data_IF_537569833328
#
_entry.id   IF_537569833328
#
_cell.length_a   1.000
_cell.length_b   1.000
_cell.length_c   1.000
_cell.angle_alpha   90.00
_cell.angle_beta   90.00
_cell.angle_gamma   90.00
#
_symmetry.space_group_name_H-M   'P 1'
#
loop_
_entity.id
_entity.type
_entity.pdbx_description
1 polymer ?
#
# COMPACT_ATOMS: atom_id res chain seq x y z
N UNK A 1 -66.76 18.36 65.88
CA UNK A 1 -65.45 18.50 64.84
C UNK A 1 -65.26 17.44 63.85
N UNK A 2 -65.50 17.60 62.85
CA UNK A 2 -66.17 16.56 61.51
C UNK A 2 -64.30 16.72 60.60
N UNK A 3 -64.25 15.48 60.31
CA UNK A 3 -62.73 15.05 59.67
C UNK A 3 -63.51 15.09 58.07
N UNK A 4 -62.80 15.61 56.93
CA UNK A 4 -62.93 15.56 56.14
C UNK A 4 -62.26 14.73 55.16
N UNK A 5 -62.85 13.39 54.93
CA UNK A 5 -61.60 12.36 54.16
C UNK A 5 -61.70 12.48 52.88
N UNK A 6 -60.13 12.72 52.22
CA UNK A 6 -60.10 12.95 50.59
C UNK A 6 -59.79 11.64 50.00
N UNK A 7 -60.54 11.59 48.50
CA UNK A 7 -60.15 10.34 47.86
C UNK A 7 -59.15 10.62 47.30
N UNK A 8 -58.22 9.96 47.26
CA UNK A 8 -56.99 10.17 46.22
C UNK A 8 -57.15 8.97 45.21
N UNK A 9 -57.91 9.44 43.77
CA UNK A 9 -58.03 8.73 43.12
C UNK A 9 -56.72 8.46 42.11
N UNK A 10 -55.87 7.34 42.17
CA UNK A 10 -55.01 7.03 41.41
C UNK A 10 -54.82 6.66 39.88
N UNK A 11 -54.65 7.23 39.05
CA UNK A 11 -54.89 7.23 37.37
C UNK A 11 -53.36 6.40 37.22
N UNK A 12 -54.24 4.99 36.86
CA UNK A 12 -53.15 4.20 36.19
C UNK A 12 -53.25 4.88 34.60
N UNK A 13 -51.51 5.46 34.23
CA UNK A 13 -51.47 5.85 33.08
C UNK A 13 -50.71 3.93 32.72
N UNK A 14 -50.80 3.87 31.27
CA UNK A 14 -50.75 2.54 30.80
C UNK A 14 -49.60 3.68 30.18
N UNK A 15 -48.36 3.59 30.09
CA UNK A 15 -47.50 3.61 28.87
C UNK A 15 -46.97 2.63 28.51
N UNK A 16 -47.69 2.84 26.96
CA UNK A 16 -47.24 2.15 25.62
C UNK A 16 -45.68 2.38 25.37
N UNK A 17 -45.13 1.40 25.28
CA UNK A 17 -43.94 1.84 25.44
C UNK A 17 -44.10 1.22 23.69
N UNK A 18 -43.99 2.70 22.68
CA UNK A 18 -43.56 2.36 21.57
C UNK A 18 -42.00 2.11 21.21
N UNK A 19 -42.13 0.75 20.90
CA UNK A 19 -40.15 0.23 20.17
C UNK A 19 -39.91 1.16 19.16
N UNK A 20 -39.92 2.16 19.19
CA UNK A 20 -38.95 3.23 18.49
C UNK A 20 -38.04 2.29 18.24
N UNK A 21 -38.11 1.60 16.23
CA UNK A 21 -36.38 1.08 15.57
C UNK A 21 -36.66 3.32 15.56
N UNK A 22 -35.05 2.79 16.00
CA UNK A 22 -34.25 3.91 15.67
C UNK A 22 -33.86 4.37 13.80
N UNK A 23 -34.55 4.59 13.33
CA UNK A 23 -34.10 4.90 12.01
C UNK A 23 -32.99 5.77 11.53
N UNK A 24 -31.67 5.15 11.15
CA UNK A 24 -31.32 6.08 10.88
C UNK A 24 -31.38 7.50 10.23
N UNK A 25 -31.32 8.32 10.81
CA UNK A 25 -31.57 9.44 10.62
C UNK A 25 -30.42 9.88 9.91
N UNK A 26 -30.81 9.45 7.97
CA UNK A 26 -29.90 10.66 6.93
C UNK A 26 -29.89 11.76 7.28
N UNK A 27 -28.39 12.21 7.43
CA UNK A 27 -27.55 13.62 7.61
C UNK A 27 -28.27 14.14 6.41
N UNK A 28 -29.03 15.52 7.16
CA UNK A 28 -30.21 15.83 6.05
C UNK A 28 -29.14 16.59 5.00
N UNK A 29 -29.85 15.69 3.97
CA UNK A 29 -29.55 16.21 2.38
C UNK A 29 -27.94 15.30 1.79
N UNK A 30 -27.25 14.73 2.22
CA UNK A 30 -26.11 14.14 1.48
C UNK A 30 -26.29 12.41 1.23
N UNK A 31 -26.57 12.20 -0.04
CA UNK A 31 -26.30 11.05 -0.64
C UNK A 31 -24.53 10.53 -0.57
N UNK A 32 -24.92 8.94 -0.20
CA UNK A 32 -23.59 8.27 -0.26
C UNK A 32 -22.96 8.36 -1.43
N UNK A 33 -21.58 8.81 -1.66
CA UNK A 33 -21.05 9.23 -2.97
C UNK A 33 -20.86 7.57 -3.71
N UNK A 34 -20.36 6.50 -2.75
CA UNK A 34 -20.18 5.22 -3.09
C UNK A 34 -21.48 4.58 -3.83
N UNK A 35 -22.92 5.15 -3.32
CA UNK A 35 -23.97 4.70 -3.48
C UNK A 35 -25.08 3.85 -2.69
N UNK A 36 -26.15 3.75 -2.65
CA UNK A 36 -26.39 2.87 -1.42
C UNK A 36 -26.40 1.60 -2.10
N UNK A 37 -26.71 0.52 -0.72
CA UNK A 37 -26.42 -1.10 -1.13
C UNK A 37 -26.85 -1.53 -2.10
N UNK A 38 -28.00 -1.47 -2.99
CA UNK A 38 -28.64 -1.98 -3.80
C UNK A 38 -27.38 -1.69 -4.98
N UNK A 39 -26.75 -0.77 -5.28
CA UNK A 39 -25.93 -0.39 -6.47
C UNK A 39 -24.16 -0.77 -6.25
N UNK A 40 -23.97 -1.55 -4.99
CA UNK A 40 -22.65 -1.62 -4.42
C UNK A 40 -22.47 -3.24 -4.82
N UNK A 41 -21.58 -3.01 -5.91
CA UNK A 41 -20.95 -4.70 -6.05
C UNK A 41 -20.87 -5.78 -4.83
N UNK A 42 -20.81 -6.84 -5.04
CA UNK A 42 -20.92 -7.73 -3.88
C UNK A 42 -19.85 -8.86 -4.25
N UNK A 43 -19.06 -9.38 -2.69
CA UNK A 43 -17.90 -10.27 -3.35
C UNK A 43 -18.59 -11.88 -3.82
N UNK A 44 -19.72 -11.79 -4.17
CA UNK A 44 -20.70 -12.90 -4.76
C UNK A 44 -20.77 -12.72 -6.15
N UNK A 45 -20.79 -11.24 -6.71
CA UNK A 45 -21.13 -11.37 -7.73
C UNK A 45 -20.02 -11.63 -8.93
N UNK A 46 -18.73 -11.15 -7.74
CA UNK A 46 -17.48 -11.42 -8.98
C UNK A 46 -17.19 -12.39 -8.75
N UNK A 47 -17.24 -13.90 -7.52
CA UNK A 47 -16.99 -14.95 -6.99
C UNK A 47 -18.04 -16.26 -8.22
N UNK A 48 -18.87 -15.50 -8.81
CA UNK A 48 -20.01 -16.34 -9.53
C UNK A 48 -19.46 -16.66 -11.35
N UNK A 49 -18.44 -15.47 -11.45
CA UNK A 49 -17.91 -15.01 -12.61
C UNK A 49 -19.04 -14.43 -13.49
N UNK A 50 -20.08 -14.19 -13.16
CA UNK A 50 -20.84 -13.49 -13.90
C UNK A 50 -20.74 -11.82 -14.56
N UNK A 51 -19.36 -11.15 -13.72
CA UNK A 51 -19.35 -9.98 -14.23
C UNK A 51 -18.12 -9.97 -15.12
N UNK A 52 -17.86 -9.29 -15.69
CA UNK A 52 -16.51 -9.12 -17.33
C UNK A 52 -15.47 -8.37 -16.38
N UNK A 53 -14.47 -8.67 -16.32
CA UNK A 53 -12.98 -8.00 -16.11
C UNK A 53 -13.65 -6.35 -15.94
N UNK A 54 -13.86 -5.72 -17.25
CA UNK A 54 -13.99 -4.58 -17.30
C UNK A 54 -15.35 -3.87 -16.21
N UNK A 55 -16.66 -5.05 -15.84
CA UNK A 55 -17.24 -4.00 -15.12
C UNK A 55 -16.27 -3.98 -14.02
N UNK A 56 -15.77 -5.29 -13.25
CA UNK A 56 -15.53 -5.15 -11.94
C UNK A 56 -14.36 -4.27 -12.05
N UNK A 57 -13.49 -3.69 -13.14
CA UNK A 57 -12.35 -2.77 -12.89
C UNK A 57 -13.22 -1.45 -13.03
N UNK A 58 -14.39 -1.61 -13.43
CA UNK A 58 -15.20 0.03 -13.60
C UNK A 58 -15.60 0.26 -11.67
N UNK A 59 -16.02 -0.62 -11.33
CA UNK A 59 -16.63 -0.73 -9.91
C UNK A 59 -15.30 -0.61 -9.28
N UNK A 60 -13.88 -0.88 -9.56
CA UNK A 60 -13.01 -0.58 -8.86
C UNK A 60 -12.58 0.64 -9.25
N UNK A 61 -12.46 1.13 -10.13
CA UNK A 61 -12.02 3.03 -10.52
C UNK A 61 -13.38 3.50 -9.63
N UNK A 62 -14.34 3.58 -9.84
CA UNK A 62 -15.45 4.22 -9.14
C UNK A 62 -14.98 3.90 -7.40
N UNK A 63 -14.27 3.19 -6.97
CA UNK A 63 -13.59 3.10 -5.26
C UNK A 63 -12.64 3.67 -5.24
N UNK A 64 -11.65 3.98 -6.25
CA UNK A 64 -10.65 4.65 -6.58
C UNK A 64 -11.09 6.04 -6.83
N UNK A 65 -11.59 6.59 -7.49
CA UNK A 65 -11.57 7.64 -7.95
C UNK A 65 -12.81 8.58 -7.01
N UNK A 66 -13.71 8.08 -6.30
CA UNK A 66 -15.29 8.53 -5.90
C UNK A 66 -13.93 9.17 -4.25
N UNK A 67 -14.40 10.87 -4.63
CA UNK A 67 -14.45 11.69 -3.12
C UNK A 67 -15.16 11.01 -1.94
N UNK A 68 -15.17 10.10 -1.15
CA UNK A 68 -15.64 9.82 -0.21
C UNK A 68 -16.19 10.65 0.44
N UNK A 69 -17.48 10.66 1.12
CA UNK A 69 -18.48 11.88 2.01
C UNK A 69 -18.66 10.69 3.27
N UNK A 70 -18.75 11.84 4.39
CA UNK A 70 -19.74 11.01 5.96
C UNK A 70 -20.59 10.34 5.94
N UNK A 71 -21.59 10.45 4.76
CA UNK A 71 -22.66 9.16 4.51
C UNK A 71 -21.95 8.12 4.08
N UNK A 72 -20.81 7.63 3.35
CA UNK A 72 -20.30 6.47 3.38
C UNK A 72 -19.11 6.44 4.28
N UNK A 73 -19.22 7.01 5.66
CA UNK A 73 -18.18 6.84 6.88
C UNK A 73 -16.87 7.86 6.72
N UNK A 74 -16.87 8.88 5.79
CA UNK A 74 -15.69 9.25 6.14
C UNK A 74 -15.77 10.21 7.11
N UNK A 75 -14.28 9.98 7.29
CA UNK A 75 -14.06 10.61 8.83
C UNK A 75 -13.94 9.43 10.26
N UNK A 76 -14.06 10.41 11.44
CA UNK A 76 -14.30 9.02 12.85
C UNK A 76 -14.90 10.03 13.19
N UNK A 77 -15.45 9.01 14.53
CA UNK A 77 -16.65 9.25 15.53
C UNK A 77 -16.50 10.92 15.96
N UNK A 78 -17.17 11.36 15.75
CA UNK A 78 -17.48 12.85 16.21
C UNK A 78 -17.51 12.83 18.15
N UNK A 79 -17.24 12.15 19.28
CA UNK A 79 -17.20 11.86 20.38
C UNK A 79 -15.51 11.59 20.51
N UNK A 80 -15.51 13.08 20.93
CA UNK A 80 -13.38 13.26 21.78
C UNK A 80 -13.43 12.78 23.07
N UNK A 81 -14.84 12.30 23.85
CA UNK A 81 -14.09 11.33 24.57
C UNK A 81 -14.26 9.86 24.51
N UNK A 82 -14.23 9.18 23.46
CA UNK A 82 -14.02 7.74 22.93
C UNK A 82 -12.31 7.92 22.37
N UNK A 83 -11.36 7.83 22.99
CA UNK A 83 -10.32 7.54 22.81
C UNK A 83 -9.66 6.13 22.16
N UNK A 84 -10.41 5.78 22.59
CA UNK A 84 -10.20 3.92 23.03
C UNK A 84 -10.52 3.06 21.46
N UNK A 85 -11.60 3.73 20.53
CA UNK A 85 -11.59 2.82 19.63
C UNK A 85 -10.88 2.66 18.39
N UNK A 86 -10.61 1.48 17.69
CA UNK A 86 -10.13 1.27 16.69
C UNK A 86 -10.85 2.50 15.26
N UNK A 87 -9.96 3.88 14.84
CA UNK A 87 -10.52 4.73 14.37
C UNK A 87 -10.88 5.99 14.37
N UNK A 88 -11.22 6.01 16.22
CA UNK A 88 -10.87 7.72 16.77
C UNK A 88 -10.19 8.48 16.57
N UNK A 89 -10.22 9.56 16.47
CA UNK A 89 -9.22 10.78 16.43
C UNK A 89 -8.08 10.30 17.40
N UNK A 90 -7.03 10.35 16.84
CA UNK A 90 -5.51 10.45 17.98
C UNK A 90 -5.63 11.70 18.78
N UNK A 91 -6.00 11.51 20.05
CA UNK A 91 -6.03 12.86 20.70
C UNK A 91 -4.71 13.00 21.46
N UNK A 92 -4.27 14.99 21.44
CA UNK A 92 -3.26 15.31 22.07
C UNK A 92 -2.38 14.21 23.18
N UNK A 93 -3.72 13.51 23.79
CA UNK A 93 -3.29 12.48 25.20
C UNK A 93 -3.01 11.18 24.67
N UNK A 94 -3.24 11.01 23.62
CA UNK A 94 -3.95 9.79 23.37
C UNK A 94 -1.67 8.84 22.77
N UNK A 95 -1.79 7.66 22.57
CA UNK A 95 -0.75 7.00 22.86
C UNK A 95 0.49 7.37 21.54
N UNK A 96 0.73 8.88 21.57
CA UNK A 96 1.90 9.80 20.77
C UNK A 96 1.83 9.17 19.69
N UNK A 97 1.32 7.65 18.84
CA UNK A 97 1.42 7.31 17.31
C UNK A 97 0.78 8.33 16.41
N UNK A 98 0.36 9.03 16.23
CA UNK A 98 -0.75 9.85 15.12
C UNK A 98 -1.41 10.92 15.57
N UNK A 99 -1.24 12.28 14.78
CA UNK A 99 -1.54 13.56 14.93
C UNK A 99 -1.71 14.07 13.66
N UNK A 100 -2.57 14.10 12.99
CA UNK A 100 -3.01 14.02 11.61
C UNK A 100 -3.16 15.85 12.06
N UNK A 101 -2.58 16.66 11.20
CA UNK A 101 -2.24 17.85 11.69
C UNK A 101 -3.77 18.60 11.04
N UNK A 102 -3.91 18.33 9.87
CA UNK A 102 -5.26 18.77 9.19
C UNK A 102 -6.42 17.87 9.07
N UNK A 103 -6.66 16.86 9.81
CA UNK A 103 -7.59 15.32 9.93
C UNK A 103 -6.74 14.50 8.99
N UNK A 104 -8.43 14.12 8.31
CA UNK A 104 -7.56 12.88 7.40
C UNK A 104 -6.91 13.63 6.15
N UNK A 105 -6.47 13.23 5.58
CA UNK A 105 -5.01 13.44 4.50
C UNK A 105 -5.45 13.39 3.23
N UNK A 106 -6.81 12.42 2.75
CA UNK A 106 -7.39 12.37 1.28
C UNK A 106 -8.76 12.11 1.29
N UNK A 107 -9.55 12.03 0.23
CA UNK A 107 -10.78 11.90 -0.22
C UNK A 107 -11.05 10.34 -1.01
N UNK A 108 -10.26 10.64 -1.84
CA UNK A 108 -10.07 9.52 -2.33
C UNK A 108 -8.38 9.15 -2.72
N UNK A 109 -8.24 8.04 -3.54
CA UNK A 109 -6.90 7.25 -3.65
C UNK A 109 -6.12 8.20 -4.71
N UNK A 110 -6.92 9.08 -6.02
CA UNK A 110 -6.79 9.73 -7.02
C UNK A 110 -5.93 11.18 -5.81
N UNK A 111 -6.18 11.59 -5.15
CA UNK A 111 -5.28 12.20 -4.09
C UNK A 111 -4.05 12.48 -4.13
N UNK A 112 -3.87 11.00 -4.30
CA UNK A 112 -2.16 10.77 -4.09
C UNK A 112 -1.92 9.99 -5.15
N UNK A 113 -2.64 9.23 -5.71
CA UNK A 113 -1.97 8.36 -6.99
C UNK A 113 -2.82 8.44 -8.53
N UNK A 114 -1.62 8.70 -9.25
CA UNK A 114 -2.34 9.00 -10.90
C UNK A 114 -2.28 7.82 -11.33
N UNK A 115 -3.53 7.46 -11.99
CA UNK A 115 -3.84 5.95 -12.58
C UNK A 115 -4.34 6.38 -14.04
N UNK A 116 -4.59 7.91 -14.27
CA UNK A 116 -5.70 8.38 -15.37
C UNK A 116 -4.54 8.94 -16.64
N UNK A 117 -3.58 9.51 -15.88
CA UNK A 117 -2.52 10.23 -16.86
C UNK A 117 -1.19 9.61 -16.50
N UNK A 118 -0.26 9.33 -17.61
CA UNK A 118 1.19 9.83 -17.76
C UNK A 118 1.98 11.09 -17.19
N UNK A 119 0.94 11.52 -17.52
CA UNK A 119 1.33 13.71 -17.48
C UNK A 119 1.56 13.47 -15.95
N UNK A 120 3.10 14.39 -15.61
CA UNK A 120 3.58 14.39 -14.40
C UNK A 120 3.27 15.91 -14.05
N UNK A 121 2.30 16.14 -13.30
CA UNK A 121 2.03 17.21 -12.18
C UNK A 121 3.10 17.92 -11.66
N UNK A 122 3.07 19.55 -11.75
CA UNK A 122 4.67 19.76 -11.20
C UNK A 122 4.17 19.80 -9.70
N UNK A 123 5.43 19.43 -8.93
CA UNK A 123 5.22 19.23 -7.36
C UNK A 123 4.81 20.85 -6.62
N UNK A 124 3.80 21.07 -6.03
CA UNK A 124 3.26 21.97 -6.02
C UNK A 124 3.15 21.89 -3.99
N UNK A 125 4.27 22.46 -3.25
CA UNK A 125 4.00 22.09 -2.11
C UNK A 125 2.84 22.85 -0.96
N UNK A 126 2.29 21.63 -0.41
CA UNK A 126 0.94 22.50 0.48
C UNK A 126 -0.33 21.84 -0.40
N UNK A 127 -0.25 21.05 -1.91
CA UNK A 127 -0.79 21.04 -2.39
C UNK A 127 -1.02 19.08 -1.77
N UNK A 128 -2.18 18.94 -1.23
CA UNK A 128 -2.18 17.50 -1.91
C UNK A 128 -2.94 16.88 -2.86
N UNK A 129 -2.08 15.39 -3.10
CA UNK A 129 -2.77 14.65 -3.77
C UNK A 129 -2.40 14.75 -5.22
N UNK A 130 -1.41 15.59 -5.87
CA UNK A 130 -1.32 15.78 -7.00
C UNK A 130 -1.40 14.26 -8.18
N UNK A 131 -1.45 13.24 -7.15
CA UNK A 131 -1.70 12.23 -7.80
C UNK A 131 -0.35 11.39 -8.90
N UNK A 132 0.21 10.12 -8.38
CA UNK A 132 0.67 9.20 -7.95
C UNK A 132 2.23 9.26 -9.15
N UNK A 133 1.75 10.01 -10.19
CA UNK A 133 3.40 10.31 -10.61
C UNK A 133 3.75 11.57 -10.04
N UNK A 134 3.12 12.59 -9.38
CA UNK A 134 3.51 14.02 -8.81
C UNK A 134 2.75 13.53 -7.57
N UNK A 135 3.90 12.80 -6.39
CA UNK A 135 3.39 12.55 -5.23
C UNK A 135 3.02 13.61 -4.02
N UNK A 136 1.87 13.97 -3.73
CA UNK A 136 1.73 15.05 -2.85
C UNK A 136 2.47 14.45 -1.28
N UNK A 137 3.44 14.92 -0.90
CA UNK A 137 4.33 14.79 -0.04
C UNK A 137 3.20 14.78 1.44
N UNK A 138 2.71 13.55 1.98
CA UNK A 138 1.88 13.59 3.13
C UNK A 138 3.10 13.76 4.41
N UNK A 139 2.65 15.00 5.11
CA UNK A 139 3.20 15.14 6.19
C UNK A 139 2.78 14.43 7.50
N UNK A 140 3.56 13.41 7.62
CA UNK A 140 3.03 12.78 9.14
C UNK A 140 4.21 13.55 10.12
N UNK A 141 3.35 13.63 11.32
CA UNK A 141 3.71 14.10 12.52
C UNK A 141 3.74 12.96 13.53
N UNK A 142 5.13 12.95 13.86
CA UNK A 142 6.27 12.15 14.82
C UNK A 142 5.42 12.47 16.23
N UNK A 143 5.70 14.03 17.05
CA UNK A 143 5.28 14.67 18.44
C UNK A 143 4.83 15.68 17.85
N UNK A 144 4.40 16.64 18.86
CA UNK A 144 3.95 17.81 18.89
C UNK A 144 4.29 18.53 20.29
N UNK A 145 4.74 19.54 20.37
CA UNK A 145 5.58 19.78 22.18
C UNK A 145 3.82 21.39 21.61
N UNK A 146 3.53 20.86 22.37
CA UNK A 146 2.27 21.43 22.57
C UNK A 146 1.98 22.38 24.30
N UNK A 147 3.29 21.90 25.49
CA UNK A 147 3.39 22.69 25.86
C UNK A 147 4.26 23.92 25.74
N UNK A 148 5.09 24.03 25.22
CA UNK A 148 5.98 25.43 25.02
C UNK A 148 6.83 25.38 25.60
N UNK A 149 7.64 24.22 25.66
CA UNK A 149 8.82 23.84 26.24
C UNK A 149 10.14 24.54 26.35
N UNK A 150 10.17 25.14 24.69
CA UNK A 150 11.29 26.11 24.93
C UNK A 150 10.61 27.61 24.76
N UNK A 151 9.46 27.88 25.28
CA UNK A 151 8.53 29.52 25.75
C UNK A 151 8.79 30.06 24.53
N UNK A 152 8.71 29.75 23.58
CA UNK A 152 8.95 30.34 21.97
C UNK A 152 7.68 30.83 21.62
N UNK A 153 6.33 30.56 22.42
CA UNK A 153 4.99 30.57 21.67
C UNK A 153 4.58 30.07 20.42
N UNK A 154 4.96 29.37 20.12
CA UNK A 154 5.02 27.74 19.06
C UNK A 154 5.13 26.72 18.81
N UNK A 155 4.18 25.96 19.04
CA UNK A 155 4.29 24.35 19.05
C UNK A 155 4.96 24.07 17.97
N UNK A 156 6.14 23.09 18.44
CA UNK A 156 6.92 22.90 18.18
C UNK A 156 6.72 21.38 17.41
N UNK A 157 6.77 20.88 16.19
CA UNK A 157 6.36 19.53 15.35
C UNK A 157 7.43 19.10 14.72
N UNK A 158 7.52 17.38 15.05
CA UNK A 158 8.47 16.83 14.39
C UNK A 158 7.65 16.18 13.48
N UNK A 159 8.18 15.50 12.26
CA UNK A 159 7.08 14.92 10.84
C UNK A 159 7.81 14.61 10.04
N UNK A 160 7.40 13.43 8.97
CA UNK A 160 7.71 13.28 7.56
C UNK A 160 6.88 13.01 6.54
N UNK A 161 7.85 13.70 5.77
CA UNK A 161 6.62 13.51 4.16
C UNK A 161 7.14 11.42 3.69
N UNK A 162 5.43 11.45 3.14
CA UNK A 162 5.64 10.46 2.48
C UNK A 162 5.39 10.53 1.23
N UNK A 163 6.46 9.56 0.53
CA UNK A 163 6.22 9.72 -1.08
C UNK A 163 4.98 8.65 -2.06
N UNK A 164 3.83 8.68 -2.33
CA UNK A 164 3.32 7.23 -2.37
C UNK A 164 3.73 6.67 -3.90
N UNK A 165 3.94 5.51 -4.16
CA UNK A 165 4.79 4.83 -5.33
C UNK A 165 3.59 5.15 -6.54
N UNK A 166 4.43 4.83 -7.56
CA UNK A 166 3.19 4.24 -8.99
C UNK A 166 3.01 2.92 -8.55
N UNK A 167 1.50 2.76 -9.62
CA UNK A 167 0.62 1.81 -9.33
C UNK A 167 1.00 0.89 -10.55
N UNK A 168 1.37 1.96 -11.53
CA UNK A 168 1.60 0.66 -13.14
C UNK A 168 1.80 -0.48 -12.51
N UNK A 169 1.53 -1.43 -12.74
CA UNK A 169 2.49 -2.93 -13.42
C UNK A 169 2.14 -3.89 -12.40
N UNK A 170 1.55 -3.30 -10.97
CA UNK A 170 1.29 -3.87 -9.30
C UNK A 170 0.89 -5.82 -9.55
N UNK A 171 0.29 -5.36 -10.74
CA UNK A 171 -0.09 -7.18 -10.87
C UNK A 171 0.92 -8.06 -10.84
N UNK A 172 1.89 -7.76 -11.77
CA UNK A 172 3.18 -8.53 -11.79
C UNK A 172 4.08 -8.74 -10.64
N UNK A 173 4.14 -7.40 -9.81
CA UNK A 173 4.94 -7.71 -8.68
C UNK A 173 4.27 -8.56 -7.63
N UNK A 174 3.03 -8.29 -7.28
CA UNK A 174 1.93 -9.05 -6.67
C UNK A 174 2.32 -10.92 -6.51
N UNK A 175 1.92 -10.82 -8.27
CA UNK A 175 1.91 -12.33 -8.77
C UNK A 175 3.71 -13.08 -8.04
N UNK A 176 4.55 -12.53 -8.78
CA UNK A 176 6.08 -12.55 -8.51
C UNK A 176 6.36 -12.87 -7.29
N UNK A 177 5.28 -12.42 -6.32
CA UNK A 177 6.03 -12.26 -4.68
C UNK A 177 5.19 -12.78 -4.22
N UNK A 178 3.87 -13.66 -4.29
CA UNK A 178 2.98 -14.54 -4.35
C UNK A 178 3.88 -15.94 -4.47
N UNK A 179 4.37 -15.87 -5.72
CA UNK A 179 5.22 -17.15 -6.65
C UNK A 179 6.87 -17.21 -5.63
N UNK A 180 7.09 -16.43 -5.17
CA UNK A 180 8.46 -16.15 -4.08
C UNK A 180 7.90 -16.45 -2.71
N UNK A 181 7.25 -16.57 -1.99
CA UNK A 181 6.39 -16.38 -0.57
C UNK A 181 6.65 -18.25 -0.98
N UNK A 182 4.98 -18.34 -1.84
CA UNK A 182 5.32 -20.46 -2.10
C UNK A 182 6.63 -21.22 -1.86
N UNK A 183 7.47 -20.72 -2.80
CA UNK A 183 8.87 -21.22 -2.89
C UNK A 183 9.78 -21.02 -1.29
N UNK A 184 9.48 -19.55 -0.54
CA UNK A 184 9.86 -20.30 0.55
C UNK A 184 9.04 -20.82 1.72
N UNK A 185 8.27 -20.80 1.67
CA UNK A 185 7.44 -21.71 2.54
C UNK A 185 7.77 -23.24 2.06
N UNK A 186 8.13 -23.92 1.48
CA UNK A 186 8.24 -25.02 0.73
C UNK A 186 9.73 -25.36 1.10
N UNK A 187 10.68 -24.35 1.05
CA UNK A 187 12.00 -24.27 1.92
C UNK A 187 11.76 -24.46 3.02
N UNK A 188 11.10 -24.11 3.70
CA UNK A 188 11.18 -23.40 5.13
C UNK A 188 10.42 -25.04 5.70
N UNK A 189 9.62 -25.74 5.00
CA UNK A 189 9.29 -27.20 5.10
C UNK A 189 10.49 -28.13 5.19
N UNK A 190 11.58 -28.01 4.06
CA UNK A 190 12.54 -28.78 3.66
C UNK A 190 13.35 -28.76 4.77
N UNK A 191 13.47 -27.60 5.41
CA UNK A 191 13.91 -27.47 6.92
C UNK A 191 13.78 -28.46 7.87
N UNK A 192 12.64 -28.69 7.93
CA UNK A 192 11.71 -28.68 9.05
C UNK A 192 11.98 -30.68 9.05
N UNK A 193 11.70 -31.04 8.04
CA UNK A 193 12.08 -32.28 7.44
C UNK A 193 13.39 -33.18 7.71
N UNK A 194 14.26 -31.77 7.37
CA UNK A 194 15.83 -32.41 7.71
C UNK A 194 16.59 -31.44 8.90
N UNK A 195 15.72 -31.83 10.03
CA UNK A 195 16.65 -31.02 10.86
C UNK A 195 18.37 -30.74 10.90
N UNK A 196 18.54 -30.34 11.02
CA UNK A 196 20.00 -29.79 11.32
C UNK A 196 20.80 -29.56 9.75
N UNK A 197 20.02 -29.72 8.74
CA UNK A 197 20.80 -29.20 7.27
C UNK A 197 20.36 -28.04 7.18
N UNK A 198 21.22 -27.25 6.56
CA UNK A 198 21.37 -25.91 6.07
C UNK A 198 20.79 -25.41 4.48
N UNK A 199 19.50 -25.00 5.07
CA UNK A 199 18.83 -24.94 3.92
C UNK A 199 19.02 -23.58 2.80
N UNK A 200 19.33 -23.35 1.39
CA UNK A 200 19.27 -21.74 1.13
C UNK A 200 18.10 -21.26 0.90
N UNK A 201 17.78 -20.22 1.63
CA UNK A 201 16.46 -19.07 0.83
C UNK A 201 17.13 -18.80 -0.47
N UNK A 202 17.20 -19.13 -1.57
CA UNK A 202 17.33 -18.47 -3.07
C UNK A 202 16.15 -18.81 -4.09
N UNK A 203 15.40 -17.67 -4.63
CA UNK A 203 13.99 -17.42 -4.86
C UNK A 203 14.20 -16.98 -6.14
N UNK A 204 14.06 -17.05 -7.33
CA UNK A 204 14.05 -16.21 -8.55
C UNK A 204 15.44 -15.89 -9.04
N UNK A 205 16.28 -15.82 -8.56
CA UNK A 205 18.15 -15.67 -8.38
C UNK A 205 18.18 -14.57 -7.40
N UNK A 206 17.19 -14.31 -6.18
CA UNK A 206 17.31 -13.13 -5.18
C UNK A 206 17.65 -14.26 -3.70
N UNK A 207 18.87 -14.01 -3.26
CA UNK A 207 19.61 -14.65 -2.14
C UNK A 207 18.60 -13.96 -0.49
N UNK A 208 18.10 -14.63 0.06
CA UNK A 208 17.55 -14.56 1.53
C UNK A 208 17.90 -15.52 2.31
N UNK A 209 19.42 -15.46 2.50
CA UNK A 209 20.23 -15.90 3.31
C UNK A 209 19.93 -17.39 3.53
N UNK A 210 19.67 -17.90 4.70
CA UNK A 210 19.67 -19.48 4.85
C UNK A 210 18.82 -19.73 6.14
N UNK A 211 17.95 -21.06 6.03
CA UNK A 211 17.32 -21.21 7.01
C UNK A 211 17.93 -22.98 7.40
N UNK A 212 17.78 -23.24 9.01
CA UNK A 212 17.59 -24.71 9.62
C UNK A 212 17.02 -25.02 10.93
N UNK A 213 16.24 -25.73 10.78
CA UNK A 213 15.65 -26.34 12.46
C UNK A 213 16.53 -27.20 12.88
N UNK A 214 16.47 -26.71 14.10
CA UNK A 214 17.02 -27.65 15.21
C UNK A 214 16.40 -28.78 15.42
N UNK A 215 17.10 -29.91 16.26
CA UNK A 215 16.38 -31.25 16.39
C UNK A 215 14.96 -31.14 17.61
N UNK A 216 15.30 -29.74 18.53
CA UNK A 216 13.89 -29.68 19.15
C UNK A 216 12.68 -29.18 18.68
N UNK A 217 12.87 -28.94 17.10
CA UNK A 217 11.90 -28.64 15.95
C UNK A 217 11.67 -26.70 16.06
N UNK A 218 12.58 -26.01 16.90
CA UNK A 218 13.08 -24.95 16.87
C UNK A 218 13.71 -24.78 15.19
N UNK A 219 13.26 -22.92 15.21
CA UNK A 219 14.07 -22.66 13.64
C UNK A 219 15.18 -21.53 13.76
N UNK A 220 16.25 -21.70 13.67
CA UNK A 220 17.89 -20.86 13.63
C UNK A 220 17.33 -20.01 11.57
N UNK A 221 16.52 -18.86 12.24
CA UNK A 221 16.23 -17.42 11.23
C UNK A 221 17.71 -16.91 11.13
N UNK A 222 18.53 -16.73 11.60
CA UNK A 222 19.52 -15.64 12.26
C UNK A 222 20.09 -15.22 10.86
N UNK A 223 20.50 -16.13 9.70
CA UNK A 223 21.22 -15.97 8.42
C UNK A 223 19.70 -15.54 7.59
N UNK A 224 18.34 -15.53 7.83
CA UNK A 224 17.80 -14.66 7.08
C UNK A 224 18.00 -13.37 7.01
N UNK A 225 17.95 -12.86 5.22
CA UNK A 225 18.16 -11.50 5.37
C UNK A 225 17.13 -10.97 4.03
N UNK A 226 16.35 -9.63 4.84
CA UNK A 226 15.78 -8.78 3.39
C UNK A 226 14.22 -9.59 3.51
N UNK A 227 13.91 -10.23 4.43
CA UNK A 227 12.45 -10.45 4.48
C UNK A 227 12.88 -11.09 6.08
N UNK A 228 10.87 -10.85 6.42
CA UNK A 228 10.94 -11.66 7.83
C UNK A 228 11.15 -13.38 8.17
N UNK A 229 11.16 -13.63 9.31
CA UNK A 229 11.33 -14.60 10.12
C UNK A 229 9.92 -15.95 9.43
N UNK A 230 8.84 -15.39 8.97
CA UNK A 230 7.95 -15.48 8.38
C UNK A 230 8.46 -16.54 7.28
N UNK A 231 9.31 -15.76 6.62
CA UNK A 231 9.81 -16.00 4.86
C UNK A 231 8.43 -15.55 3.83
N UNK A 232 7.47 -14.85 4.27
CA UNK A 232 6.50 -14.05 3.51
C UNK A 232 7.17 -13.14 2.98
N UNK A 233 6.98 -12.90 1.51
CA UNK A 233 7.30 -11.84 0.77
C UNK A 233 6.14 -10.48 0.86
N UNK A 234 6.54 -9.25 1.34
CA UNK A 234 6.20 -8.33 1.40
C UNK A 234 6.35 -7.28 0.53
N UNK A 235 5.69 -7.17 -0.90
CA UNK A 235 6.58 -6.06 -2.04
C UNK A 235 5.52 -5.02 -1.88
N UNK A 236 4.47 -4.53 -1.05
CA UNK A 236 4.21 -3.07 -1.09
C UNK A 236 4.50 -2.32 0.25
N UNK A 237 4.19 -0.96 0.66
CA UNK A 237 4.81 -0.43 1.64
C UNK A 237 5.94 -0.09 1.05
N UNK A 238 6.72 0.93 1.81
CA UNK A 238 8.10 1.48 1.41
C UNK A 238 9.18 0.86 2.53
N UNK A 239 8.50 0.01 3.45
CA UNK A 239 9.30 -1.18 4.65
C UNK A 239 8.84 -2.58 3.76
N UNK A 240 8.13 -2.80 3.14
CA UNK A 240 7.65 -4.25 2.74
C UNK A 240 6.84 -4.75 3.84
N UNK A 241 5.86 -4.07 4.21
CA UNK A 241 4.80 -4.13 4.84
C UNK A 241 3.56 -4.72 4.81
N UNK A 242 3.42 -4.90 3.58
CA UNK A 242 1.91 -5.52 2.59
C UNK A 242 1.89 -6.73 1.86
N UNK A 243 1.19 -8.01 2.04
CA UNK A 243 1.87 -9.27 1.35
C UNK A 243 0.95 -8.83 -0.20
N UNK A 244 -0.08 -8.42 -0.31
CA UNK A 244 -0.84 -8.07 -1.40
C UNK A 244 -1.34 -5.91 -1.36
N UNK A 245 -2.33 -5.83 -2.36
CA UNK A 245 -2.61 -4.66 -3.22
C UNK A 245 -4.00 -4.64 -1.61
N UNK A 246 -4.89 -5.67 -1.69
CA UNK A 246 -5.91 -5.68 -0.96
C UNK A 246 -5.45 -5.66 0.40
N UNK A 247 -4.70 -6.17 1.38
CA UNK A 247 -3.87 -5.81 2.90
C UNK A 247 -3.79 -4.31 2.36
N UNK A 248 -3.03 -3.99 1.54
CA UNK A 248 -2.72 -2.12 2.11
C UNK A 248 -3.66 -1.69 1.52
N UNK A 249 -5.00 -2.09 0.62
CA UNK A 249 -6.11 -0.91 0.13
C UNK A 249 -6.86 -1.04 1.85
N UNK A 250 -7.13 -2.04 2.55
CA UNK A 250 -7.47 -1.88 3.38
C UNK A 250 -7.06 -1.01 4.33
N UNK A 251 -6.21 -1.15 5.06
CA UNK A 251 -4.99 -0.15 5.53
C UNK A 251 -5.17 1.62 5.27
N UNK A 252 -5.05 1.08 4.12
CA UNK A 252 -5.12 2.96 3.54
C UNK A 252 -6.49 3.28 3.38
N UNK A 253 -7.59 2.66 3.67
CA UNK A 253 -8.72 2.79 3.43
C UNK A 253 -9.04 3.34 4.98
N UNK A 254 -8.51 2.87 6.16
CA UNK A 254 -8.73 3.21 7.42
C UNK A 254 -7.99 4.51 7.61
N UNK A 255 -6.78 4.30 6.84
CA UNK A 255 -5.61 5.13 7.26
C UNK A 255 -5.85 6.57 7.13
N UNK A 256 -6.47 7.07 5.55
CA UNK A 256 -6.40 7.96 4.95
C UNK A 256 -7.50 8.31 5.05
N UNK A 257 -9.13 7.41 5.26
CA UNK A 257 -10.03 7.97 4.90
C UNK A 257 -10.70 7.92 6.08
N UNK A 258 -10.29 7.40 7.45
CA UNK A 258 -11.06 6.93 8.49
C UNK A 258 -12.45 5.40 8.48
N UNK A 259 -12.09 5.45 6.54
CA UNK A 259 -13.30 4.40 6.16
C UNK A 259 -13.22 3.29 7.04
N UNK A 260 -13.99 2.40 7.30
CA UNK A 260 -14.13 1.13 8.14
C UNK A 260 -14.20 -0.09 7.08
N UNK A 261 -13.71 -1.11 6.49
CA UNK A 261 -14.12 -1.94 5.45
C UNK A 261 -14.37 -3.59 6.25
N UNK A 262 -15.59 -3.91 5.79
CA UNK A 262 -16.11 -4.78 6.33
C UNK A 262 -15.11 -6.10 6.97
N UNK A 263 -14.10 -6.57 6.00
CA UNK A 263 -13.00 -7.14 6.09
C UNK A 263 -12.40 -6.84 7.44
N UNK A 264 -11.74 -6.07 8.23
CA UNK A 264 -11.27 -5.28 9.27
C UNK A 264 -12.52 -5.51 10.58
N UNK A 265 -13.71 -4.61 10.21
CA UNK A 265 -14.37 -4.35 11.42
C UNK A 265 -15.96 -5.48 11.70
N UNK A 266 -16.20 -5.72 10.80
CA UNK A 266 -17.40 -7.20 10.89
C UNK A 266 -18.51 -6.23 9.96
N UNK A 267 -19.31 -7.17 9.49
CA UNK A 267 -20.60 -7.04 8.83
C UNK A 267 -21.27 -6.45 9.72
N UNK A 268 -22.10 -4.72 9.61
CA UNK A 268 -23.04 -4.77 10.66
C UNK A 268 -22.42 -3.85 11.57
N UNK A 269 -21.01 -3.79 11.77
CA UNK A 269 -20.74 -3.02 12.93
C UNK A 269 -20.18 -1.59 12.42
N UNK A 270 -20.35 -0.41 13.37
CA UNK A 270 -20.12 1.01 13.49
C UNK A 270 -19.24 0.73 14.57
N UNK A 271 -17.61 0.70 14.01
CA UNK A 271 -16.72 0.71 15.36
C UNK A 271 -15.79 1.74 15.64
N UNK A 272 -16.72 3.17 15.16
CA UNK A 272 -15.83 4.16 15.09
C UNK A 272 -17.02 5.03 16.23
N UNK A 273 -18.41 4.46 15.30
CA UNK A 273 -19.11 5.29 16.24
C UNK A 273 -20.57 6.33 15.39
N UNK A 274 -19.53 6.42 14.13
CA UNK A 274 -20.28 7.44 13.53
C UNK A 274 -22.11 7.27 12.75
N UNK A 275 -22.62 6.20 13.01
CA UNK A 275 -23.76 5.58 12.67
C UNK A 275 -23.66 4.98 11.44
N UNK A 276 -22.64 5.45 10.41
CA UNK A 276 -22.97 4.64 9.44
C UNK A 276 -22.37 2.89 9.69
N UNK A 277 -22.32 1.76 8.70
CA UNK A 277 -22.04 0.40 9.19
C UNK A 277 -22.10 0.26 7.38
N UNK A 278 -20.65 -1.13 7.42
CA UNK A 278 -20.97 -1.64 6.06
C UNK A 278 -20.10 -0.39 5.10
N UNK A 279 -19.22 0.48 5.80
CA UNK A 279 -18.77 1.58 4.66
C UNK A 279 -17.66 1.15 3.31
N UNK A 280 -17.42 0.14 3.56
CA UNK A 280 -16.86 -0.38 2.68
C UNK A 280 -17.04 -1.71 2.36
N UNK A 281 -17.90 -2.58 1.33
CA UNK A 281 -18.11 -3.89 1.48
C UNK A 281 -16.40 -4.87 1.13
N UNK A 282 -17.06 -6.13 1.32
CA UNK A 282 -15.69 -6.76 0.76
C UNK A 282 -15.61 -6.80 -0.54
N UNK A 283 -16.69 -7.32 -1.43
CA UNK A 283 -16.90 -7.02 -2.76
C UNK A 283 -16.08 -5.31 -3.31
N UNK A 284 -16.46 -4.60 -2.67
CA UNK A 284 -15.42 -3.12 -3.12
C UNK A 284 -14.08 -3.21 -2.78
N UNK A 285 -13.36 -3.92 -1.87
CA UNK A 285 -12.69 -3.66 -2.31
C UNK A 285 -11.68 -4.94 -2.87
N UNK A 286 -12.39 -5.89 -3.26
CA UNK A 286 -12.37 -7.51 -4.41
C UNK A 286 -12.15 -6.41 -5.71
N UNK A 287 -12.99 -5.28 -6.05
CA UNK A 287 -13.03 -4.40 -6.91
C UNK A 287 -11.64 -3.48 -6.95
N UNK A 288 -11.11 -3.14 -6.05
CA UNK A 288 -10.72 -1.51 -6.06
C UNK A 288 -8.97 -2.54 -6.04
N UNK A 289 -8.61 -4.08 -5.34
CA UNK A 289 -7.61 -4.58 -5.62
C UNK A 289 -7.12 -5.25 -6.89
N UNK A 290 -8.58 -5.68 -7.48
CA UNK A 290 -8.49 -5.97 -8.96
C UNK A 290 -8.29 -4.76 -10.01
N UNK A 291 -9.11 -3.68 -10.06
CA UNK A 291 -8.31 -2.54 -10.66
C UNK A 291 -6.90 -1.96 -10.33
N UNK A 292 -6.59 -2.27 -9.26
CA UNK A 292 -5.21 -1.46 -8.78
C UNK A 292 -4.37 -3.00 -9.15
N UNK A 293 -4.14 -4.20 -9.66
CA UNK A 293 -2.84 -4.75 -9.73
C UNK A 293 -3.54 -5.31 -11.21
N UNK A 294 -4.68 -4.78 -12.08
CA UNK A 294 -4.56 -4.82 -12.98
C UNK A 294 -4.33 -3.72 -14.43
N UNK A 295 -3.68 -2.84 -13.76
CA UNK A 295 -2.65 -1.27 -14.22
C UNK A 295 -1.61 -2.08 -15.46
N UNK A 296 -1.64 -1.17 -16.30
CA UNK A 296 -1.04 -1.56 -17.47
C UNK A 296 0.39 -1.28 -17.16
N UNK A 297 1.61 -2.49 -17.98
CA UNK A 297 2.84 -2.48 -17.83
C UNK A 297 3.48 -0.83 -17.87
N UNK A 298 4.66 -0.83 -16.95
CA UNK A 298 5.03 0.23 -17.39
C UNK A 298 6.10 0.32 -18.72
N UNK A 299 6.67 0.82 -19.28
CA UNK A 299 7.44 0.60 -20.99
C UNK A 299 8.85 1.11 -20.57
N UNK A 300 9.72 0.32 -21.39
CA UNK A 300 10.79 0.90 -21.61
C UNK A 300 11.10 1.12 -22.85
N UNK A 301 11.65 2.27 -23.42
CA UNK A 301 11.76 3.48 -24.40
C UNK A 301 12.88 2.55 -25.01
N UNK A 302 13.19 2.37 -26.59
CA UNK A 302 13.71 1.76 -27.60
C UNK A 302 15.15 2.38 -27.23
N UNK A 303 16.51 2.27 -26.46
CA UNK A 303 17.67 2.54 -26.35
C UNK A 303 18.46 2.58 -28.08
N UNK A 304 18.81 3.91 -27.63
CA UNK A 304 20.30 4.43 -28.79
C UNK A 304 21.63 4.01 -28.32
N UNK A 305 22.73 4.58 -28.92
CA UNK A 305 24.28 3.93 -27.82
C UNK A 305 24.13 4.23 -26.97
N UNK A 306 23.78 5.48 -26.17
CA UNK A 306 23.56 6.70 -25.28
C UNK A 306 22.99 5.74 -23.96
N UNK A 307 21.86 5.25 -24.44
CA UNK A 307 20.82 4.53 -23.32
C UNK A 307 21.55 2.95 -22.99
N UNK A 308 21.84 2.43 -24.03
CA UNK A 308 22.57 1.32 -23.81
C UNK A 308 24.30 1.15 -23.51
N UNK A 309 24.75 2.40 -23.58
CA UNK A 309 26.29 2.74 -22.48
C UNK A 309 25.51 2.79 -21.05
N UNK A 310 24.81 3.48 -20.72
CA UNK A 310 23.95 4.04 -19.46
C UNK A 310 23.68 2.60 -18.98
N UNK A 311 22.84 1.60 -19.89
CA UNK A 311 22.58 0.11 -19.40
C UNK A 311 23.49 -0.46 -18.83
N UNK A 312 24.55 -0.66 -19.43
CA UNK A 312 26.19 -0.66 -19.35
C UNK A 312 26.57 -0.49 -17.52
N UNK A 313 26.52 1.42 -17.59
CA UNK A 313 27.00 1.63 -16.31
C UNK A 313 26.49 1.45 -15.33
N UNK A 314 24.74 1.39 -15.02
CA UNK A 314 24.20 1.17 -14.18
C UNK A 314 24.81 -0.46 -13.80
N UNK A 315 24.70 -1.35 -14.34
CA UNK A 315 25.20 -2.79 -14.11
C UNK A 315 26.57 -2.60 -13.85
N UNK A 316 27.57 -2.30 -13.85
CA UNK A 316 29.03 -1.91 -13.91
C UNK A 316 29.30 -1.33 -12.26
N UNK A 317 28.28 -0.46 -12.12
CA UNK A 317 28.89 0.46 -10.51
C UNK A 317 27.60 -0.29 -9.62
N UNK A 318 27.32 -1.78 -9.75
CA UNK A 318 26.50 -2.16 -8.86
C UNK A 318 25.26 -1.99 -8.43
N UNK A 319 24.41 -1.30 -9.22
CA UNK A 319 23.22 -0.82 -9.08
C UNK A 319 22.18 -2.52 -9.25
N UNK A 320 22.27 -3.00 -9.92
CA UNK A 320 21.69 -4.42 -10.45
C UNK A 320 21.99 -5.18 -8.78
N UNK A 321 22.70 -5.12 -8.30
CA UNK A 321 22.84 -5.78 -7.22
C UNK A 321 21.35 -5.75 -6.09
N UNK A 322 20.46 -5.16 -5.95
CA UNK A 322 18.74 -5.00 -5.78
C UNK A 322 18.27 -4.43 -6.94
N UNK A 323 18.61 -3.14 -7.35
CA UNK A 323 17.88 -2.97 -8.55
C UNK A 323 17.87 -4.05 -10.36
N UNK A 324 17.50 -5.42 -9.91
CA UNK A 324 17.38 -6.26 -10.68
C UNK A 324 16.71 -5.98 -11.84
N UNK A 325 17.11 -6.05 -13.10
CA UNK A 325 16.36 -5.57 -14.24
C UNK A 325 15.16 -6.45 -14.29
N UNK A 326 14.80 -7.39 -14.07
CA UNK A 326 13.76 -8.56 -14.67
C UNK A 326 13.66 -9.60 -13.54
N UNK A 327 12.13 -9.87 -13.32
CA UNK A 327 11.82 -10.91 -12.32
C UNK A 327 10.93 -11.63 -13.63
N UNK A 328 11.09 -13.06 -13.27
CA UNK A 328 10.17 -13.86 -14.41
C UNK A 328 9.01 -14.78 -12.97
N UNK A 329 7.57 -14.47 -13.76
CA UNK A 329 6.89 -15.41 -12.66
C UNK A 329 6.46 -17.28 -13.82
N UNK A 330 6.36 -17.67 -13.00
CA UNK A 330 5.96 -19.18 -13.38
C UNK A 330 4.83 -19.35 -13.96
N UNK A 331 3.72 -18.67 -13.63
CA UNK A 331 2.25 -18.18 -14.33
C UNK A 331 1.83 -17.10 -14.59
N UNK A 332 0.91 -16.93 -15.61
CA UNK A 332 0.93 -15.36 -16.00
C UNK A 332 -0.73 -15.46 -15.39
N UNK A 333 -1.10 -15.75 -14.64
CA UNK A 333 -2.32 -16.22 -13.83
C UNK A 333 -2.25 -15.43 -12.41
N UNK A 334 -2.76 -14.28 -12.42
CA UNK A 334 -2.38 -13.86 -10.95
C UNK A 334 -3.89 -14.39 -9.94
N UNK A 335 -3.64 -14.92 -9.03
CA UNK A 335 -5.03 -15.08 -8.06
C UNK A 335 -5.54 -14.04 -6.97
N UNK A 336 -7.01 -13.98 -6.98
CA UNK A 336 -7.23 -13.36 -5.59
C UNK A 336 -8.04 -14.47 -4.99
N UNK A 337 -7.70 -14.28 -3.55
CA UNK A 337 -8.22 -14.98 -1.99
C UNK A 337 -8.91 -13.89 -1.36
N UNK A 338 -9.80 -14.71 -0.66
CA UNK A 338 -10.69 -13.94 0.23
C UNK A 338 -11.45 -14.81 1.33
N UNK A 339 -10.91 -15.33 2.44
CA UNK A 339 -9.68 -14.18 3.36
C UNK A 339 -8.61 -14.47 2.56
N UNK A 340 -7.34 -13.41 2.89
CA UNK A 340 -6.00 -13.81 1.91
C UNK A 340 -5.50 -14.63 3.32
N UNK A 341 -4.14 -15.38 3.23
CA UNK A 341 -3.59 -16.25 3.88
C UNK A 341 -2.08 -16.07 3.20
N UNK A 342 -1.22 -15.13 4.15
CA UNK A 342 0.23 -14.81 3.90
C UNK A 342 1.21 -15.78 3.24
N UNK A 343 0.39 -16.53 4.03
CA UNK A 343 1.94 -18.14 3.89
C UNK A 343 1.47 -18.79 3.14
N UNK A 344 0.06 -19.05 2.89
CA UNK A 344 -0.39 -20.05 1.56
C UNK A 344 -1.36 -18.79 0.48
N UNK A 345 -1.15 -18.29 -0.29
CA UNK A 345 -1.27 -17.48 -1.45
C UNK A 345 -2.48 -18.12 -2.07
N UNK A 346 -2.31 -19.41 -2.44
CA UNK A 346 -3.22 -20.00 -3.32
C UNK A 346 -4.88 -20.35 -2.19
N UNK A 347 -4.53 -20.22 -0.87
CA UNK A 347 -5.69 -20.48 -0.35
C UNK A 347 -7.13 -19.72 -0.57
N UNK A 348 -8.42 -19.69 -0.78
CA UNK A 348 -9.78 -19.28 -0.57
C UNK A 348 -9.61 -18.71 -2.17
N UNK A 349 -8.86 -19.05 -2.86
CA UNK A 349 -9.00 -17.90 -4.54
C UNK A 349 -10.30 -18.17 -4.84
N UNK A 350 -10.94 -16.59 -4.96
CA UNK A 350 -12.56 -16.61 -5.55
C UNK A 350 -12.00 -15.92 -7.07
N UNK A 351 -11.19 -15.50 -7.40
CA UNK A 351 -11.14 -15.02 -8.71
C UNK A 351 -9.40 -14.78 -9.31
N UNK A 352 -9.32 -14.70 -10.82
CA UNK A 352 -8.26 -14.82 -11.10
C UNK A 352 -8.29 -14.35 -12.64
N UNK A 353 -6.84 -13.48 -13.18
CA UNK A 353 -7.06 -12.56 -14.14
C UNK A 353 -5.62 -13.23 -14.75
N UNK A 354 -5.53 -13.29 -15.93
CA UNK A 354 -4.42 -13.34 -17.06
C UNK A 354 -3.82 -11.65 -17.12
N UNK A 355 -2.42 -11.58 -17.00
CA UNK A 355 -2.42 -10.38 -16.59
C UNK A 355 -1.02 -10.19 -18.34
N UNK A 356 -1.19 -11.23 -19.24
CA UNK A 356 -0.17 -11.34 -20.13
C UNK A 356 -1.52 -10.26 -20.90
N UNK A 357 -2.91 -10.60 -20.51
CA UNK A 357 -3.83 -9.93 -21.98
C UNK A 357 -4.10 -8.57 -21.15
N UNK A 358 -5.00 -7.65 -22.25
CA UNK A 358 -5.29 -6.18 -21.72
C UNK A 358 -5.89 -6.39 -20.36
N UNK A 359 -5.62 -5.30 -19.69
CA UNK A 359 -5.17 -4.08 -19.88
C UNK A 359 -3.64 -4.16 -19.26
N UNK A 360 -3.17 -5.14 -18.46
CA UNK A 360 -1.88 -5.42 -18.05
C UNK A 360 -0.86 -5.71 -19.04
N UNK A 361 -1.00 -6.27 -20.24
CA UNK A 361 -0.36 -6.66 -21.32
C UNK A 361 1.29 -6.82 -21.20
N UNK A 362 1.28 -7.86 -20.12
CA UNK A 362 2.81 -8.39 -19.59
C UNK A 362 3.22 -9.26 -20.84
N UNK A 363 4.40 -9.03 -20.65
CA UNK A 363 4.73 -10.25 -22.09
C UNK A 363 5.47 -11.60 -21.47
N UNK A 364 5.16 -12.42 -22.55
CA UNK A 364 5.19 -13.85 -21.50
C UNK A 364 6.93 -14.22 -21.77
N UNK A 365 6.79 -15.28 -21.01
CA UNK A 365 8.04 -16.37 -21.18
C UNK A 365 7.88 -17.77 -22.11
N UNK A 366 8.88 -18.03 -22.63
CA UNK A 366 8.81 -18.94 -23.04
C UNK A 366 7.90 -20.62 -22.77
N UNK A 367 7.77 -20.40 -21.35
CA UNK A 367 7.52 -21.22 -20.68
C UNK A 367 6.01 -21.26 -20.12
N UNK A 368 5.42 -19.93 -20.61
CA UNK A 368 4.11 -19.89 -19.96
C UNK A 368 3.88 -18.84 -19.02
N UNK A 369 5.05 -17.98 -17.84
CA UNK A 369 4.66 -17.01 -16.91
C UNK A 369 5.58 -15.56 -17.73
N UNK A 370 5.66 -14.57 -17.21
CA UNK A 370 5.87 -13.76 -17.47
C UNK A 370 7.06 -12.84 -16.91
N UNK A 371 7.32 -11.76 -17.88
CA UNK A 371 8.46 -11.01 -17.65
C UNK A 371 7.94 -9.66 -17.23
N UNK A 372 8.71 -9.39 -15.84
CA UNK A 372 8.09 -8.50 -15.02
C UNK A 372 9.90 -7.89 -14.98
N UNK A 373 9.77 -6.64 -15.91
CA UNK A 373 11.07 -5.75 -15.97
C UNK A 373 11.02 -4.65 -14.35
N UNK A 374 10.75 -5.20 -13.53
CA UNK A 374 10.47 -4.10 -12.19
C UNK A 374 11.48 -3.42 -11.58
N UNK A 375 13.09 -3.88 -12.16
CA UNK A 375 14.21 -3.24 -11.49
C UNK A 375 13.68 -3.44 -10.05
N UNK A 376 13.48 -4.45 -9.59
CA UNK A 376 13.61 -4.41 -8.23
C UNK A 376 14.19 -5.90 -7.69
N UNK A 377 14.54 -6.45 -6.35
CA UNK A 377 14.71 -7.95 -6.23
C UNK A 377 13.71 -8.26 -4.96
N UNK A 378 12.52 -7.70 -4.77
CA UNK A 378 11.60 -7.36 -3.83
C UNK A 378 12.24 -7.78 -2.47
N UNK A 379 13.31 -7.38 -1.48
CA UNK A 379 13.86 -7.47 -0.84
C UNK A 379 14.26 -6.05 0.21
N UNK A 380 14.48 -6.15 1.38
CA UNK A 380 14.30 -4.87 2.31
C UNK A 380 15.87 -4.80 2.53
N UNK A 381 16.78 -3.88 2.28
CA UNK A 381 17.93 -3.17 2.74
C UNK A 381 18.13 -2.73 3.54
N UNK A 382 19.15 -2.38 4.38
CA UNK A 382 19.60 -1.51 5.24
C UNK A 382 20.37 -0.40 4.45
N UNK A 383 19.43 1.22 4.29
CA UNK A 383 20.29 2.29 3.47
C UNK A 383 20.48 3.25 4.45
N UNK A 384 21.20 2.63 5.18
CA UNK A 384 22.20 3.64 6.62
C UNK A 384 21.42 4.59 7.06
N UNK A 385 21.97 5.72 7.84
CA UNK A 385 21.30 6.68 8.90
C UNK A 385 20.60 7.93 7.91
N UNK A 386 21.47 7.94 6.77
CA UNK A 386 21.01 9.32 5.89
C UNK A 386 19.66 9.33 5.36
N UNK A 387 19.14 7.99 4.79
CA UNK A 387 17.66 7.65 4.83
C UNK A 387 16.77 7.14 6.18
N UNK A 388 17.27 6.97 7.15
CA UNK A 388 16.95 6.56 7.99
C UNK A 388 15.40 7.03 8.34
N UNK A 389 14.17 6.48 8.39
CA UNK A 389 13.47 6.92 9.25
C UNK A 389 13.66 6.95 10.82
N UNK A 390 12.54 8.04 11.58
CA UNK A 390 13.27 8.20 12.89
C UNK A 390 11.46 7.78 13.44
N UNK A 391 11.12 6.76 13.62
CA UNK A 391 9.86 6.00 14.02
C UNK A 391 9.80 5.45 15.53
N UNK A 392 9.07 6.23 16.34
CA UNK A 392 9.47 5.84 17.73
C UNK A 392 8.59 4.64 17.96
N UNK A 393 9.19 3.72 18.23
CA UNK A 393 8.37 2.56 18.46
C UNK A 393 8.87 1.44 17.42
N UNK A 394 10.18 1.73 16.58
CA UNK A 394 10.19 0.93 15.62
C UNK A 394 12.08 0.63 16.19
N UNK A 395 12.99 0.01 15.57
CA UNK A 395 14.23 -0.37 16.28
C UNK A 395 15.14 0.51 15.28
N UNK A 396 16.15 0.72 15.31
CA UNK A 396 17.20 1.49 14.49
C UNK A 396 17.08 0.64 13.07
N UNK A 397 17.14 -0.65 12.87
CA UNK A 397 17.53 -1.56 11.68
C UNK A 397 15.59 -1.17 11.11
N UNK A 398 14.99 -1.52 11.51
CA UNK A 398 13.77 -1.49 11.06
C UNK A 398 13.60 0.41 10.33
N UNK A 399 14.17 1.21 11.24
CA UNK A 399 14.45 2.58 10.73
C UNK A 399 14.74 2.91 9.46
N UNK A 400 16.13 1.81 9.72
CA UNK A 400 16.92 2.08 8.15
C UNK A 400 16.49 1.12 6.83
N UNK A 401 15.88 0.26 7.15
CA UNK A 401 15.34 -0.83 6.12
C UNK A 401 14.20 -0.42 5.33
N UNK A 402 14.16 -0.18 3.89
CA UNK A 402 13.44 -0.10 3.20
C UNK A 402 13.47 -1.35 1.82
N UNK A 403 12.62 -1.37 1.39
CA UNK A 403 12.21 -2.88 0.12
C UNK A 403 13.08 -1.75 -1.20
N UNK A 404 13.25 -2.30 -1.89
CA UNK A 404 14.17 -2.46 -3.21
C UNK A 404 12.89 -1.83 -4.19
N UNK A 405 12.67 0.30 -4.40
CA UNK A 405 11.64 0.63 -5.53
C UNK A 405 12.10 0.21 -6.89
N UNK A 406 11.16 0.07 -7.03
CA UNK A 406 11.34 -0.74 -8.91
C UNK A 406 11.03 0.26 -9.45
N UNK A 407 11.85 0.29 -10.03
CA UNK A 407 12.81 1.55 -10.94
C UNK A 407 11.39 1.87 -12.39
N UNK A 408 10.86 1.26 -13.06
CA UNK A 408 9.72 0.99 -14.28
C UNK A 408 8.86 2.26 -13.69
N UNK A 409 9.04 3.10 -14.65
CA UNK A 409 8.17 4.57 -14.52
C UNK A 409 9.03 5.42 -13.99
N UNK A 410 10.20 5.23 -13.79
CA UNK A 410 11.31 6.28 -12.98
C UNK A 410 11.55 7.62 -12.91
N UNK A 411 11.07 7.43 -14.82
CA UNK A 411 11.52 8.72 -15.42
C UNK A 411 9.80 10.05 -15.45
N UNK A 412 9.71 9.23 -15.01
CA UNK A 412 7.47 10.31 -14.49
C UNK A 412 7.33 10.24 -13.41
N UNK A 413 8.23 9.94 -12.50
CA UNK A 413 7.75 9.86 -10.94
C UNK A 413 8.53 11.02 -9.88
N UNK A 414 8.79 11.79 -10.45
CA UNK A 414 9.47 12.79 -9.20
C UNK A 414 8.59 13.26 -8.36
N UNK A 415 8.88 13.57 -7.15
CA UNK A 415 9.85 13.55 -6.39
C UNK A 415 10.36 12.14 -6.01
N UNK A 416 11.92 11.62 -6.03
CA UNK A 416 12.17 10.83 -5.56
C UNK A 416 12.37 10.33 -4.33
N UNK A 417 12.69 8.85 -3.67
CA UNK A 417 12.99 8.34 -2.35
C UNK A 417 11.56 8.28 -2.22
N UNK A 418 11.61 7.64 -0.66
CA UNK A 418 10.47 7.02 0.32
C UNK A 418 9.60 8.71 0.96
N UNK A 419 10.76 9.36 0.79
CA UNK A 419 9.85 10.65 1.59
C UNK A 419 9.63 12.00 0.44
N UNK A 420 10.31 11.85 -0.85
CA UNK A 420 10.41 13.06 -1.96
C UNK A 420 11.36 14.11 -1.59
N UNK A 421 12.49 13.80 -1.03
CA UNK A 421 13.67 14.66 -0.55
C UNK A 421 14.70 15.03 -2.12
N UNK A 422 14.62 14.15 -2.72
CA UNK A 422 15.31 13.89 -4.06
C UNK A 422 14.61 14.55 -5.48
N UNK A 423 15.06 15.44 -5.88
CA UNK A 423 14.04 16.04 -6.61
C UNK A 423 14.84 15.74 -8.52
N UNK A 424 15.61 15.36 -8.24
CA UNK A 424 16.13 14.81 -9.46
C UNK A 424 16.82 12.95 -9.45
N UNK A 425 16.60 12.27 -10.69
CA UNK A 425 17.67 10.75 -10.54
C UNK A 425 19.06 11.30 -9.81
N UNK A 426 19.73 12.27 -9.81
CA UNK A 426 20.90 12.22 -9.90
C UNK A 426 21.44 12.45 -8.24
N UNK A 427 20.77 13.47 -7.72
CA UNK A 427 20.25 13.45 -6.05
C UNK A 427 19.64 11.84 -5.16
N UNK A 428 19.04 11.44 -6.28
CA UNK A 428 18.68 9.98 -5.55
C UNK A 428 19.77 8.86 -5.51
N UNK A 429 19.97 9.01 -6.67
CA UNK A 429 21.50 8.19 -5.92
C UNK A 429 22.70 8.78 -5.28
N UNK A 430 22.74 10.02 -5.23
CA UNK A 430 23.86 10.25 -4.24
C UNK A 430 23.23 10.22 -2.87
N UNK A 431 22.20 10.10 -2.64
CA UNK A 431 21.24 10.08 -1.37
C UNK A 431 21.28 8.24 -0.49
N UNK A 432 22.21 7.49 -1.57
CA UNK A 432 21.90 5.80 -1.74
C UNK A 432 22.81 5.78 -0.25
N UNK A 433 23.12 4.85 1.01
CA UNK A 433 23.58 4.75 1.87
C UNK A 433 23.93 2.64 2.09
N UNK A 434 24.02 2.48 3.49
CA UNK A 434 24.34 1.30 3.96
C UNK A 434 24.56 0.71 3.02
N UNK A 435 24.15 -0.63 3.12
CA UNK A 435 24.00 -1.77 1.63
C UNK A 435 24.38 -1.00 0.30
N UNK A 436 24.21 0.32 0.10
CA UNK A 436 24.50 0.72 -1.20
C UNK A 436 25.34 1.59 -1.22
N UNK A 437 26.47 1.96 -0.20
CA UNK A 437 27.61 2.85 -0.49
C UNK A 437 28.14 2.52 -1.49
N UNK A 438 28.32 0.99 -1.55
CA UNK A 438 29.62 0.51 -2.40
C UNK A 438 29.25 0.93 -3.97
N UNK A 439 27.68 0.88 -4.66
CA UNK A 439 27.39 1.56 -5.73
C UNK A 439 27.08 3.00 -5.85
N UNK A 440 27.10 3.34 -4.72
CA UNK A 440 27.16 5.25 -5.07
C UNK A 440 28.40 5.68 -5.18
N UNK A 441 29.53 5.15 -4.09
CA UNK A 441 30.81 5.28 -4.71
C UNK A 441 31.34 5.18 -5.89
N UNK A 442 30.92 4.03 -6.51
CA UNK A 442 31.17 3.70 -8.34
C UNK A 442 30.52 5.07 -8.92
N UNK A 443 29.11 5.01 -8.49
CA UNK A 443 28.98 6.02 -9.88
C UNK A 443 29.50 7.35 -9.17
N UNK A 444 30.15 8.25 -8.04
CA UNK A 444 30.39 9.02 -7.86
C UNK A 444 32.04 9.49 -8.84
N UNK A 445 32.45 7.94 -8.99
CA UNK A 445 33.57 7.79 -9.73
C UNK A 445 33.75 7.79 -11.14
N UNK A 446 32.22 7.86 -11.83
CA UNK A 446 32.03 7.92 -12.94
C UNK A 446 32.59 9.24 -13.00
N UNK A 447 32.79 9.73 -14.58
CA UNK A 447 32.75 11.02 -15.42
C UNK A 447 31.46 11.26 -15.84
N UNK A 448 31.50 12.65 -15.95
CA UNK A 448 30.09 13.30 -15.70
C UNK A 448 29.47 13.03 -17.66
N UNK A 449 30.05 12.98 -18.31
CA UNK A 449 29.31 11.66 -19.54
C UNK A 449 29.12 10.54 -19.57
N UNK A 450 29.40 9.55 -18.45
CA UNK A 450 29.13 8.06 -17.49
C UNK A 450 28.04 7.90 -17.19
N UNK A 451 28.14 9.36 -15.95
CA UNK A 451 26.55 10.21 -15.52
C UNK A 451 25.39 10.28 -16.31
N UNK A 452 25.81 11.16 -16.87
CA UNK A 452 24.62 11.56 -18.19
C UNK A 452 24.03 9.72 -18.66
N UNK A 453 25.05 9.29 -19.42
CA UNK A 453 24.46 8.10 -19.94
C UNK A 453 23.71 7.45 -19.12
N UNK A 454 24.17 6.72 -17.44
CA UNK A 454 23.48 6.33 -17.08
C UNK A 454 22.07 6.85 -16.86
N UNK A 455 22.05 8.23 -16.21
CA UNK A 455 21.04 8.64 -16.46
C UNK A 455 20.08 9.05 -17.45
N UNK A 456 20.65 8.88 -18.97
CA UNK A 456 19.67 8.67 -19.90
C UNK A 456 19.07 7.25 -20.14
N UNK A 457 19.66 6.49 -19.53
CA UNK A 457 19.26 5.06 -19.26
C UNK A 457 17.71 4.97 -18.70
N UNK A 458 18.33 5.81 -17.55
CA UNK A 458 16.36 5.62 -16.44
C UNK A 458 15.64 6.17 -16.81
N UNK A 459 15.81 7.60 -17.58
CA UNK A 459 14.80 8.07 -18.52
C UNK A 459 14.28 7.36 -19.29
N UNK A 460 14.48 5.95 -19.91
CA UNK A 460 13.85 5.21 -20.70
C UNK A 460 13.02 4.60 -20.43
N UNK A 461 12.72 4.42 -18.77
CA UNK A 461 12.05 3.48 -17.80
C UNK A 461 10.54 4.96 -17.54
N UNK A 462 9.41 4.08 -18.23
CA UNK A 462 8.65 5.13 -18.53
C UNK A 462 7.06 4.83 -18.20
N UNK A 463 6.13 5.53 -17.54
CA UNK A 463 4.84 4.77 -17.51
C UNK A 463 4.17 4.83 -18.82
N UNK A 464 2.96 3.73 -18.56
CA UNK A 464 2.09 3.56 -20.15
C UNK A 464 1.54 5.47 -20.24
N UNK A 465 1.19 5.28 -21.77
CA UNK A 465 1.33 6.60 -22.36
C UNK A 465 -0.45 7.01 -21.96
N UNK A 466 -1.25 6.18 -22.16
CA UNK A 466 -2.94 6.59 -21.93
C UNK A 466 -3.25 5.37 -21.07
N UNK A 467 -3.33 5.18 -19.44
CA UNK A 467 -3.80 4.06 -18.99
C UNK A 467 -5.20 4.37 -19.07
N UNK A 468 -5.33 3.27 -18.41
CA UNK A 468 -7.00 2.75 -18.72
C UNK A 468 -7.65 2.97 -19.36
N UNK A 469 -7.41 2.92 -20.47
CA UNK A 469 -8.41 3.45 -21.90
C UNK A 469 -9.66 2.46 -22.04
N UNK A 470 -9.40 1.69 -21.40
CA UNK A 470 -10.30 0.69 -21.45
C UNK A 470 -11.81 0.80 -20.44
N UNK A 471 -11.54 1.75 -19.42
CA UNK A 471 -12.55 2.00 -18.71
C UNK A 471 -12.58 3.73 -18.54
N UNK A 472 -12.24 4.25 -19.56
CA UNK A 472 -12.12 5.91 -19.30
C UNK A 472 -13.51 6.00 -21.06
N UNK A 473 -13.15 5.21 -21.81
CA UNK A 473 -13.91 5.61 -23.28
C UNK A 473 -15.60 5.13 -23.12
#
# INVERSE_FOLDING_TARGET
MKQQVHWISFLIICGLVVSGTASAQTLLGEEPALGGPESRITQAEIASGGLSLIDIRLSGLKMFATQVRKADGFGEALDPANTTDPGGRPTLQGNGTFLRVNGLDAQSCLDCHAVLSNDAVPFVSGVGGAGGINNSAMFMTRAIDVADVAGNGFAGFDGRLINPPALFGTGGVQLVAKEMTATLQRLKEEAVEDPGKRIKLRVKGVDFGSIRANRDGTLDTRDIKGVDNDLVIRPFGRKGEFTSVREFDVGALMFHFGLQPVEAVGEGVDADGDQVVNEVTIGEVSALEIFVTTQETPRQLAMESTEKAGSRAFRRVGCTTCHRPVLTSDSAVLRYSYPEVADDPLQNVFFSVDLADDPSAFERTETGGLIVPLFSDLKRHDMGDELAETFHGASDRQNREFITAKLWGVADTSPYLHDGRALTLNEAILMHGGEARAARAAYEALDNGQKNQLLAFLRTLRNPVAPNSDVLD
#
